data_IF_636748154955
#
_entry.id   IF_636748154955
#
_cell.length_a   1.000
_cell.length_b   1.000
_cell.length_c   1.000
_cell.angle_alpha   90.00
_cell.angle_beta   90.00
_cell.angle_gamma   90.00
#
_symmetry.space_group_name_H-M   'P 1'
#
loop_
_entity.id
_entity.type
_entity.pdbx_description
1 polymer ?
#
# COMPACT_ATOMS: atom_id res chain seq x y z
N UNK A 1 14.67 0.97 27.44
CA UNK A 1 13.12 1.94 27.52
C UNK A 1 13.86 3.68 27.40
N UNK A 2 14.38 4.36 28.17
CA UNK A 2 14.84 4.94 28.19
C UNK A 2 15.57 6.14 26.97
N UNK A 3 15.95 5.31 26.38
CA UNK A 3 16.80 5.64 24.87
C UNK A 3 15.32 5.50 24.12
N UNK A 4 14.25 4.79 23.99
CA UNK A 4 13.54 4.90 23.10
C UNK A 4 12.47 5.88 23.35
N UNK A 5 12.20 6.51 24.68
CA UNK A 5 11.63 7.52 25.57
C UNK A 5 12.16 9.02 24.99
N UNK A 6 13.17 8.94 25.08
CA UNK A 6 14.21 10.57 24.70
C UNK A 6 13.85 10.25 22.86
N UNK A 7 14.34 9.34 22.27
CA UNK A 7 14.33 8.93 20.93
C UNK A 7 12.46 9.97 20.09
N UNK A 8 11.71 9.14 21.08
CA UNK A 8 10.44 9.87 20.61
C UNK A 8 10.02 10.76 21.09
N UNK A 9 10.40 11.48 21.95
CA UNK A 9 10.03 12.60 22.55
C UNK A 9 11.31 14.14 21.57
N UNK A 10 11.99 13.35 21.42
CA UNK A 10 12.65 14.23 20.51
C UNK A 10 12.13 14.52 18.67
N UNK A 11 11.64 13.47 18.68
CA UNK A 11 11.71 13.00 17.02
C UNK A 11 9.49 13.66 17.15
N UNK A 12 9.05 13.77 18.42
CA UNK A 12 7.99 14.76 18.60
C UNK A 12 8.14 16.22 18.83
N UNK A 13 8.90 16.61 19.37
CA UNK A 13 9.83 17.97 19.22
C UNK A 13 10.02 18.59 17.73
N UNK A 14 10.46 17.56 16.83
CA UNK A 14 10.79 18.09 15.49
C UNK A 14 9.52 17.58 14.44
N UNK A 15 8.97 17.01 14.73
CA UNK A 15 7.62 16.43 13.64
C UNK A 15 6.49 17.64 13.58
N UNK A 16 6.33 17.69 12.04
CA UNK A 16 5.08 18.69 12.10
C UNK A 16 3.59 18.51 12.80
N UNK A 17 2.98 19.07 12.80
CA UNK A 17 1.84 18.67 13.40
C UNK A 17 0.80 18.27 13.03
N UNK A 18 0.93 17.28 11.57
CA UNK A 18 0.30 16.62 10.62
C UNK A 18 0.86 15.51 10.53
N UNK A 19 1.91 15.16 11.26
CA UNK A 19 2.56 13.90 11.84
C UNK A 19 2.48 13.22 12.47
N UNK A 20 1.71 13.67 13.38
CA UNK A 20 1.41 12.64 14.66
C UNK A 20 -0.20 12.40 14.11
N UNK A 21 -0.86 12.79 13.34
CA UNK A 21 -2.09 11.95 12.93
C UNK A 21 -1.93 11.08 11.60
N UNK A 22 -1.05 11.54 10.86
CA UNK A 22 -0.41 10.98 9.62
C UNK A 22 -0.25 9.45 10.30
N UNK A 23 0.77 9.51 11.36
CA UNK A 23 1.24 8.25 12.12
C UNK A 23 0.39 7.60 13.18
N UNK A 24 -0.85 8.04 13.94
CA UNK A 24 -1.88 7.52 14.00
C UNK A 24 -2.83 6.94 12.95
N UNK A 25 -2.85 7.02 11.89
CA UNK A 25 -3.49 6.71 11.07
C UNK A 25 -2.68 4.74 10.13
N UNK A 26 -1.46 5.47 10.20
CA UNK A 26 -0.41 4.20 10.14
C UNK A 26 -0.23 3.37 11.27
N UNK A 27 -0.26 3.60 12.23
CA UNK A 27 -0.20 2.37 13.62
C UNK A 27 -1.42 1.39 13.26
N UNK A 28 -2.73 2.69 13.72
CA UNK A 28 -4.60 2.19 13.40
C UNK A 28 -4.37 0.73 12.39
N UNK A 29 -3.68 1.30 11.18
CA UNK A 29 -3.88 0.90 9.87
C UNK A 29 -3.22 -0.66 9.75
N UNK A 30 -1.78 -0.50 10.52
CA UNK A 30 -0.96 -1.64 10.92
C UNK A 30 -2.13 -2.82 11.63
N UNK A 31 -2.70 -2.35 12.56
CA UNK A 31 -3.56 -3.32 13.70
C UNK A 31 -4.96 -3.75 12.57
N UNK A 32 -5.53 -3.23 11.94
CA UNK A 32 -6.32 -3.35 11.76
C UNK A 32 -5.92 -4.26 9.89
N UNK A 33 -4.79 -4.38 9.67
CA UNK A 33 -4.09 -5.41 8.38
C UNK A 33 -3.75 -6.61 9.08
N UNK A 34 -3.33 -6.81 10.47
CA UNK A 34 -3.03 -8.10 11.03
C UNK A 34 -4.36 -9.01 11.38
N UNK A 35 -5.30 -7.68 11.58
CA UNK A 35 -7.14 -8.62 12.04
C UNK A 35 -7.42 -9.15 10.66
N UNK A 36 -7.33 -8.47 9.66
CA UNK A 36 -8.08 -8.55 8.51
C UNK A 36 -7.09 -9.91 7.68
N UNK A 37 -5.98 -10.15 8.02
CA UNK A 37 -4.78 -11.23 7.37
C UNK A 37 -5.42 -12.29 8.30
N UNK A 38 -5.31 -12.53 9.26
CA UNK A 38 -4.87 -13.39 10.63
C UNK A 38 -5.76 -14.57 10.41
N UNK A 39 -6.89 -14.60 10.11
CA UNK A 39 -8.18 -15.40 9.74
C UNK A 39 -8.20 -15.89 8.86
N UNK A 40 -7.39 -15.86 7.42
CA UNK A 40 -7.92 -16.32 6.08
C UNK A 40 -7.72 -17.51 5.92
N UNK A 41 -8.65 -18.14 4.73
CA UNK A 41 -8.56 -20.15 4.81
C UNK A 41 -7.18 -20.03 4.37
N UNK A 42 -6.54 -21.59 4.60
CA UNK A 42 -5.05 -21.81 3.94
C UNK A 42 -5.44 -21.58 2.48
N UNK A 43 -6.50 -22.33 1.77
CA UNK A 43 -7.02 -21.92 0.84
C UNK A 43 -6.06 -20.62 -0.30
N UNK A 44 -6.83 -19.82 0.73
CA UNK A 44 -6.88 -18.81 0.53
C UNK A 44 -5.80 -17.69 0.55
N UNK A 45 -4.53 -18.04 0.87
CA UNK A 45 -2.96 -17.70 0.77
C UNK A 45 -2.35 -17.17 -0.48
N UNK A 46 -2.50 -17.75 -1.71
CA UNK A 46 -2.57 -17.49 -2.40
C UNK A 46 -2.72 -16.43 -3.17
N UNK A 47 -4.33 -16.95 -3.64
CA UNK A 47 -5.14 -15.62 -3.85
C UNK A 47 -4.89 -14.20 -3.11
N UNK A 48 -4.57 -14.11 -1.91
CA UNK A 48 -4.15 -13.31 -1.25
C UNK A 48 -3.20 -12.62 -1.23
N UNK A 49 -2.03 -12.96 -1.72
CA UNK A 49 -0.08 -12.48 -1.98
C UNK A 49 -1.08 -12.13 -3.91
N UNK A 50 -2.07 -12.30 -4.01
CA UNK A 50 -2.46 -12.02 -4.89
C UNK A 50 -3.04 -10.80 -5.20
N UNK A 51 -3.74 -10.52 -4.39
CA UNK A 51 -4.58 -8.99 -4.01
C UNK A 51 -3.69 -8.35 -3.49
N UNK A 52 -2.94 -8.53 -2.47
CA UNK A 52 -2.07 -7.59 -2.07
C UNK A 52 -1.14 -6.92 -3.20
N UNK A 53 -0.62 -7.69 -3.79
CA UNK A 53 0.24 -7.29 -4.94
C UNK A 53 -0.66 -6.36 -5.79
N UNK A 54 -1.87 -6.30 -6.06
CA UNK A 54 -2.70 -5.75 -6.70
C UNK A 54 -3.13 -4.62 -5.98
N UNK A 55 -3.45 -4.53 -4.22
CA UNK A 55 -3.35 -3.16 -3.93
C UNK A 55 -1.81 -1.98 -3.79
N UNK A 56 -0.91 -2.91 -3.60
CA UNK A 56 0.26 -2.11 -4.04
C UNK A 56 0.67 -1.33 -4.79
N UNK A 57 -0.67 -1.49 -5.68
CA UNK A 57 -0.52 -0.23 -7.20
C UNK A 57 -1.12 0.92 -6.14
N UNK A 58 -1.76 1.15 -5.30
CA UNK A 58 -1.66 2.18 -4.99
C UNK A 58 -0.61 3.26 -5.19
N UNK A 59 0.55 3.27 -5.54
CA UNK A 59 1.47 4.42 -5.80
C UNK A 59 1.22 4.88 -7.35
N UNK A 60 0.03 4.52 -8.16
CA UNK A 60 -0.70 5.41 -8.89
C UNK A 60 -0.63 6.19 -8.59
N UNK A 61 -1.38 6.81 -7.50
CA UNK A 61 -1.57 7.88 -6.67
C UNK A 61 -0.56 9.06 -6.43
N UNK A 62 0.44 8.37 -6.21
CA UNK A 62 1.99 9.28 -6.12
C UNK A 62 2.18 9.65 -7.17
N UNK A 63 2.41 8.89 -8.45
CA UNK A 63 2.78 9.17 -9.65
C UNK A 63 1.68 10.40 -9.99
N UNK A 64 0.67 10.00 -9.87
CA UNK A 64 -0.47 11.05 -11.02
C UNK A 64 -0.55 12.56 -10.14
N UNK A 65 0.16 12.39 -8.99
CA UNK A 65 0.23 13.96 -8.07
C UNK A 65 1.47 14.69 -8.59
N UNK A 66 2.22 13.45 -9.52
CA UNK A 66 3.71 13.91 -9.91
C UNK A 66 3.77 14.94 -11.46
N UNK A 67 2.54 14.83 -12.04
CA UNK A 67 2.62 14.52 -13.42
C UNK A 67 2.46 16.23 -13.69
N UNK A 68 2.73 17.04 -14.17
CA UNK A 68 2.43 17.96 -14.41
C UNK A 68 3.99 19.33 -14.08
N UNK A 69 4.85 18.38 -13.06
CA UNK A 69 5.95 19.05 -12.23
C UNK A 69 7.23 19.41 -13.91
N UNK A 70 7.22 19.19 -14.89
CA UNK A 70 7.85 19.40 -15.89
C UNK A 70 9.05 19.10 -15.69
N UNK A 71 10.08 18.56 -16.77
CA UNK A 71 11.71 18.03 -16.89
C UNK A 71 11.65 17.01 -17.36
N UNK A 72 12.56 16.18 -16.39
CA UNK A 72 12.74 14.75 -15.96
C UNK A 72 11.53 14.17 -15.30
N UNK A 73 10.91 14.92 -14.29
CA UNK A 73 9.69 14.42 -13.49
C UNK A 73 8.88 14.06 -13.95
N UNK A 74 8.22 14.61 -15.10
CA UNK A 74 6.67 14.11 -15.67
C UNK A 74 6.87 13.11 -15.98
N UNK A 75 8.19 12.86 -16.78
CA UNK A 75 9.38 11.57 -18.13
C UNK A 75 8.69 9.99 -16.66
N UNK A 76 9.40 10.56 -15.89
CA UNK A 76 9.33 9.94 -14.81
C UNK A 76 7.88 9.20 -13.89
N UNK A 77 7.25 10.16 -13.51
CA UNK A 77 5.61 10.18 -13.54
C UNK A 77 4.95 9.29 -14.32
N UNK A 78 4.96 9.32 -15.87
CA UNK A 78 4.92 8.83 -16.75
C UNK A 78 4.94 7.35 -17.01
N UNK A 79 5.82 7.02 -16.45
CA UNK A 79 6.66 5.92 -16.61
C UNK A 79 6.01 5.06 -15.50
N UNK A 80 5.59 5.77 -14.32
CA UNK A 80 5.66 5.44 -12.83
C UNK A 80 3.82 4.88 -12.84
N UNK A 81 3.30 5.69 -13.66
CA UNK A 81 1.68 5.40 -13.63
C UNK A 81 1.19 3.93 -14.59
N UNK A 82 2.10 4.18 -16.00
CA UNK A 82 2.30 3.19 -16.78
C UNK A 82 2.59 1.76 -15.94
N UNK A 83 4.01 1.16 -14.94
CA UNK A 83 4.17 0.55 -14.23
C UNK A 83 2.70 0.02 -13.46
N UNK A 84 2.42 1.40 -12.83
CA UNK A 84 1.60 1.15 -11.63
C UNK A 84 0.15 0.68 -11.99
N UNK A 85 -0.38 0.83 -13.13
CA UNK A 85 -1.53 0.45 -14.12
C UNK A 85 -1.48 -0.62 -14.67
N UNK A 86 0.11 -1.33 -14.84
CA UNK A 86 0.27 -3.13 -15.34
C UNK A 86 0.64 -4.19 -14.33
N UNK A 87 0.62 -3.41 -12.95
CA UNK A 87 0.28 -3.90 -11.60
C UNK A 87 -0.94 -4.09 -11.10
N UNK A 88 -1.53 -3.21 -11.29
CA UNK A 88 -3.30 -2.98 -11.03
C UNK A 88 -3.97 -4.06 -12.06
N UNK A 89 -3.79 -3.35 -12.98
CA UNK A 89 -4.81 -4.87 -14.38
C UNK A 89 -4.18 -5.95 -14.01
N UNK A 90 -2.83 -6.39 -14.01
CA UNK A 90 -2.36 -7.44 -13.52
C UNK A 90 -2.85 -8.55 -12.70
N UNK A 91 -3.04 -7.50 -11.59
CA UNK A 91 -2.61 -8.11 -10.08
C UNK A 91 -4.52 -8.01 -10.03
N UNK A 92 -4.98 -7.84 -10.13
CA UNK A 92 -6.66 -8.09 -10.23
C UNK A 92 -7.27 -9.08 -11.22
N UNK A 93 -6.77 -9.13 -12.42
CA UNK A 93 -7.51 -9.62 -13.34
C UNK A 93 -6.92 -11.51 -12.95
N UNK A 94 -5.21 -11.38 -12.42
CA UNK A 94 -5.01 -13.30 -11.79
C UNK A 94 -5.97 -13.66 -10.65
N UNK A 95 -6.12 -12.16 -9.44
CA UNK A 95 -6.69 -12.39 -8.55
C UNK A 95 -8.34 -13.28 -8.92
N UNK A 96 -8.75 -12.39 -10.14
CA UNK A 96 -10.15 -13.00 -10.48
C UNK A 96 -10.24 -14.02 -11.00
N UNK A 97 -8.60 -14.85 -11.62
CA UNK A 97 -8.78 -15.67 -12.13
C UNK A 97 -8.37 -17.26 -11.15
N UNK A 98 -7.73 -16.28 -10.17
CA UNK A 98 -8.07 -17.47 -9.01
C UNK A 98 -9.32 -17.70 -8.46
N UNK A 99 -9.74 -16.55 -8.04
CA UNK A 99 -11.20 -16.40 -7.41
C UNK A 99 -11.90 -17.58 -7.81
N UNK A 100 -11.96 -17.79 -9.23
CA UNK A 100 -13.25 -17.90 -10.11
C UNK A 100 -12.90 -19.55 -10.12
N UNK A 101 -11.64 -20.30 -9.59
CA UNK A 101 -11.41 -21.76 -9.32
C UNK A 101 -11.71 -22.43 -7.99
N UNK A 102 -12.51 -21.41 -7.11
CA UNK A 102 -13.03 -21.43 -6.06
C UNK A 102 -14.75 -22.11 -6.49
N UNK A 103 -15.27 -20.85 -6.71
CA UNK A 103 -16.60 -21.06 -7.67
C UNK A 103 -16.71 -22.67 -8.33
N UNK A 104 -17.33 -23.11 -7.32
CA UNK A 104 -18.07 -24.47 -7.82
C UNK A 104 -19.14 -24.02 -9.09
N UNK A 105 -18.91 -24.42 -10.12
CA UNK A 105 -20.18 -24.56 -11.68
C UNK A 105 -21.07 -25.49 -10.48
#
# INVERSE_FOLDING_TARGET
MALAIILFGWLANVAPKEFLGHFTVFALSCVVGYYVVWNVSHALHTPLMSVTNAISGIIVVGALLQIGHGGWVSVLSFIAVLIASINIFGGFTVTQRMLKMFRKG
#
